data_IF_381927223239
#
_entry.id   IF_381927223239
#
_cell.length_a   1.000
_cell.length_b   1.000
_cell.length_c   1.000
_cell.angle_alpha   90.00
_cell.angle_beta   90.00
_cell.angle_gamma   90.00
#
_symmetry.space_group_name_H-M   'P 1'
#
loop_
_entity.id
_entity.type
_entity.pdbx_description
1 polymer ?
#
# COMPACT_ATOMS: atom_id res chain seq x y z
N UNK A 1 26.24 8.86 -7.22
CA UNK A 1 25.01 8.82 -8.33
C UNK A 1 24.09 7.78 -8.98
N UNK A 2 24.49 6.96 -10.20
CA UNK A 2 24.20 6.36 -10.98
C UNK A 2 23.53 4.85 -10.20
N UNK A 3 24.51 4.15 -8.73
CA UNK A 3 24.12 3.51 -7.61
C UNK A 3 22.61 4.39 -7.05
N UNK A 4 22.29 5.47 -6.74
CA UNK A 4 21.62 5.97 -5.79
C UNK A 4 20.13 5.78 -7.10
N UNK A 5 20.18 6.35 -8.05
CA UNK A 5 19.13 6.34 -9.42
C UNK A 5 18.54 4.65 -9.28
N UNK A 6 19.56 3.91 -9.37
CA UNK A 6 19.58 2.52 -9.69
C UNK A 6 18.81 2.31 -8.24
N UNK A 7 19.02 2.00 -7.53
CA UNK A 7 18.56 2.14 -6.19
C UNK A 7 16.90 2.34 -5.84
N UNK A 8 16.82 3.49 -6.40
CA UNK A 8 14.94 4.24 -6.40
C UNK A 8 13.94 3.19 -7.18
N UNK A 9 14.89 3.00 -8.43
CA UNK A 9 13.73 2.39 -9.41
C UNK A 9 14.29 1.03 -9.38
N UNK A 10 15.12 -0.01 -8.56
CA UNK A 10 14.68 -1.18 -8.30
C UNK A 10 14.01 -1.39 -7.50
N UNK A 11 13.96 -0.49 -6.21
CA UNK A 11 12.92 -0.52 -4.95
C UNK A 11 11.05 -0.51 -5.61
N UNK A 12 11.41 0.95 -6.35
CA UNK A 12 9.89 1.33 -7.19
C UNK A 12 9.91 0.27 -8.27
N UNK A 13 10.30 -0.40 -8.66
CA UNK A 13 10.01 -1.99 -9.33
C UNK A 13 9.71 -2.94 -9.01
N UNK A 14 10.33 -3.39 -7.93
CA UNK A 14 9.77 -4.34 -7.01
C UNK A 14 8.53 -4.12 -6.07
N UNK A 15 8.65 -2.95 -5.42
CA UNK A 15 7.33 -2.26 -4.87
C UNK A 15 6.07 -2.80 -5.81
N UNK A 16 6.23 -2.23 -7.27
CA UNK A 16 4.97 -2.71 -8.11
C UNK A 16 4.53 -3.62 -8.34
N UNK A 17 5.27 -4.45 -8.73
CA UNK A 17 5.24 -6.03 -9.45
C UNK A 17 4.87 -6.72 -8.11
N UNK A 18 5.41 -6.36 -6.75
CA UNK A 18 5.02 -7.06 -5.33
C UNK A 18 3.80 -6.47 -5.11
N UNK A 19 3.25 -5.23 -5.51
CA UNK A 19 1.74 -4.83 -5.46
C UNK A 19 0.76 -5.63 -6.35
N UNK A 20 0.88 -5.63 -7.54
CA UNK A 20 -0.18 -6.74 -8.76
C UNK A 20 0.16 -7.92 -7.95
N UNK A 21 1.20 -8.60 -8.06
CA UNK A 21 1.02 -9.91 -7.52
C UNK A 21 0.02 -10.30 -5.84
N UNK A 22 0.21 -9.09 -5.13
CA UNK A 22 -0.22 -9.16 -3.69
C UNK A 22 -2.25 -8.82 -3.77
N UNK A 23 -2.37 -7.89 -5.18
CA UNK A 23 -3.78 -7.28 -5.34
C UNK A 23 -4.98 -8.58 -5.59
N UNK A 24 -4.65 -9.34 -6.08
CA UNK A 24 -5.75 -10.46 -6.25
C UNK A 24 -6.07 -11.43 -4.82
N UNK A 25 -4.86 -11.96 -3.95
CA UNK A 25 -5.01 -11.99 -2.70
C UNK A 25 -6.31 -11.34 -2.12
N UNK A 26 -5.41 -10.03 -1.94
CA UNK A 26 -6.12 -8.90 -1.21
C UNK A 26 -7.01 -8.47 -1.51
N UNK A 27 -7.42 -9.00 -2.50
CA UNK A 27 -9.44 -8.39 -3.29
C UNK A 27 -10.16 -9.70 -3.25
N UNK A 28 -9.50 -10.59 -3.24
CA UNK A 28 -10.70 -11.93 -2.86
C UNK A 28 -10.91 -11.83 -1.44
N UNK A 29 -9.99 -11.56 -0.22
CA UNK A 29 -10.47 -11.63 0.81
C UNK A 29 -10.88 -10.53 1.08
N UNK A 30 -11.03 -9.33 0.94
CA UNK A 30 -12.03 -8.32 0.87
C UNK A 30 -13.32 -8.38 0.41
N UNK A 31 -13.52 -9.41 -1.15
CA UNK A 31 -14.91 -9.68 -1.48
C UNK A 31 -15.58 -10.05 -0.23
N UNK A 32 -14.62 -11.08 0.42
CA UNK A 32 -15.45 -12.35 1.18
C UNK A 32 -15.65 -12.07 2.37
N UNK A 33 -14.89 -10.76 3.19
CA UNK A 33 -14.84 -10.64 4.40
C UNK A 33 -16.34 -8.87 4.04
N UNK A 34 -16.84 -8.86 2.61
CA UNK A 34 -17.74 -7.76 2.31
C UNK A 34 -17.03 -6.20 2.79
N UNK A 35 -15.21 -5.97 3.13
CA UNK A 35 -15.01 -4.62 3.44
C UNK A 35 -14.86 -3.68 2.53
N UNK A 36 -16.66 -3.23 2.26
CA UNK A 36 -16.83 -1.93 1.64
C UNK A 36 -17.78 -1.30 2.77
N UNK A 37 -18.37 0.17 2.37
CA UNK A 37 -19.17 0.60 2.94
C UNK A 37 -20.81 -0.40 3.22
N UNK A 38 -21.26 -0.18 4.21
CA UNK A 38 -22.46 -0.87 4.46
C UNK A 38 -23.68 0.28 3.63
N UNK A 39 -23.79 1.37 4.08
CA UNK A 39 -24.74 2.14 3.32
C UNK A 39 -24.23 3.01 2.76
N UNK A 40 -24.69 4.06 1.66
CA UNK A 40 -24.32 4.63 0.74
C UNK A 40 -24.40 6.25 1.32
N UNK A 41 -23.76 7.08 0.72
CA UNK A 41 -23.84 8.57 1.68
C UNK A 41 -25.17 8.87 1.24
N UNK A 42 -25.50 9.42 2.55
CA UNK A 42 -27.30 10.20 2.10
C UNK A 42 -27.08 11.80 2.37
N UNK A 43 -25.95 11.93 2.56
CA UNK A 43 -25.93 13.70 3.72
C UNK A 43 -24.74 13.97 2.25
N UNK A 44 -24.93 15.38 2.37
CA UNK A 44 -24.12 15.99 1.59
C UNK A 44 -22.93 16.87 2.79
N UNK A 45 -22.08 17.57 2.33
CA UNK A 45 -20.90 18.17 3.39
C UNK A 45 -21.77 19.78 4.34
N UNK A 46 -22.85 20.34 3.37
CA UNK A 46 -23.47 21.20 3.91
C UNK A 46 -24.72 20.81 4.49
N UNK A 47 -24.90 19.15 5.18
CA UNK A 47 -26.31 18.67 5.51
C UNK A 47 -27.32 18.22 5.07
N UNK A 48 -27.30 18.50 3.59
CA UNK A 48 -28.86 18.49 2.96
C UNK A 48 -28.91 16.72 2.25
N UNK A 49 -29.84 16.37 1.69
CA UNK A 49 -30.23 15.17 1.24
C UNK A 49 -29.80 14.99 0.10
N UNK A 50 -28.75 13.54 -0.01
CA UNK A 50 -28.28 13.56 -1.96
C UNK A 50 -29.25 12.25 -2.10
N UNK A 51 -30.56 12.67 -3.01
CA UNK A 51 -31.12 11.70 -2.99
C UNK A 51 -30.86 11.01 -4.81
N UNK A 52 -30.91 12.10 -5.43
CA UNK A 52 -29.94 11.81 -6.71
C UNK A 52 -28.60 11.61 -6.65
N UNK A 53 -27.46 11.40 -6.03
CA UNK A 53 -26.41 10.55 -5.57
C UNK A 53 -26.54 9.15 -5.16
N UNK A 54 -27.65 9.18 -3.99
CA UNK A 54 -28.17 7.85 -4.16
C UNK A 54 -28.50 6.83 -4.99
N UNK A 55 -29.49 7.41 -5.71
CA UNK A 55 -29.90 6.66 -6.76
C UNK A 55 -29.27 6.26 -8.10
N UNK A 56 -28.44 7.08 -8.39
CA UNK A 56 -27.29 6.79 -8.91
C UNK A 56 -26.27 5.86 -8.54
N UNK A 57 -25.79 6.16 -7.39
CA UNK A 57 -24.52 5.37 -6.72
C UNK A 57 -24.10 4.63 -5.38
N UNK A 58 -25.77 3.98 -5.22
CA UNK A 58 -26.05 3.23 -3.98
C UNK A 58 -25.62 1.89 -4.15
N UNK A 59 -25.87 1.03 -5.39
CA UNK A 59 -25.04 0.16 -5.77
C UNK A 59 -23.46 -0.32 -5.75
N UNK A 60 -22.60 0.81 -6.05
CA UNK A 60 -21.60 1.23 -6.12
C UNK A 60 -20.54 1.36 -5.27
N UNK A 61 -21.21 2.00 -4.25
CA UNK A 61 -21.06 2.05 -2.45
C UNK A 61 -21.01 1.03 -1.81
N UNK A 62 -21.75 0.08 -1.89
CA UNK A 62 -22.16 -1.70 -0.99
C UNK A 62 -21.52 -2.59 -1.88
N UNK A 63 -20.81 -2.35 -2.69
CA UNK A 63 -20.21 -3.76 -3.56
C UNK A 63 -18.99 -3.77 -3.86
N UNK A 64 -18.31 -1.79 -4.03
CA UNK A 64 -17.36 -1.80 -4.16
C UNK A 64 -16.39 -1.89 -3.16
N UNK A 65 -14.84 -2.94 -2.85
CA UNK A 65 -14.12 -2.88 -1.29
C UNK A 65 -13.43 -1.38 -0.98
N UNK A 66 -13.18 -1.10 -0.24
CA UNK A 66 -12.20 0.20 -0.17
C UNK A 66 -11.45 -0.02 1.33
N UNK A 67 -10.30 -1.02 0.89
CA UNK A 67 -9.32 -1.12 1.91
C UNK A 67 -7.71 -1.26 1.36
N UNK A 68 -8.08 -1.13 0.08
CA UNK A 68 -6.41 -1.12 -0.84
C UNK A 68 -5.34 -0.67 -0.60
N UNK A 69 -5.40 0.34 0.23
CA UNK A 69 -4.60 1.31 1.16
C UNK A 69 -3.42 0.27 1.69
N UNK A 70 -4.08 -1.02 2.36
CA UNK A 70 -3.02 -1.84 3.12
C UNK A 70 -2.02 -1.85 2.39
N UNK A 71 -1.64 -2.28 1.09
CA UNK A 71 -0.81 -2.85 0.45
C UNK A 71 0.36 -1.79 0.21
N UNK A 72 -0.18 -0.45 0.36
CA UNK A 72 1.12 0.65 0.90
C UNK A 72 1.48 0.56 1.97
N UNK A 73 0.88 -0.02 2.67
CA UNK A 73 1.94 0.01 4.25
C UNK A 73 2.36 -1.43 4.42
N UNK A 74 1.83 -2.56 3.76
CA UNK A 74 2.41 -3.88 3.91
C UNK A 74 3.98 -3.77 2.82
N UNK A 75 3.74 -3.47 1.81
CA UNK A 75 4.76 -3.70 0.77
C UNK A 75 6.26 -3.16 1.17
N UNK A 76 6.13 -1.84 1.67
CA UNK A 76 7.34 -1.32 2.00
C UNK A 76 7.41 -1.86 3.25
N UNK A 77 6.81 -2.16 4.28
CA UNK A 77 7.50 -2.81 5.39
C UNK A 77 8.03 -4.49 4.89
N UNK A 78 7.06 -4.91 4.15
CA UNK A 78 8.09 -6.47 3.93
C UNK A 78 9.22 -6.18 3.18
N UNK A 79 9.46 -5.48 1.73
CA UNK A 79 10.51 -5.27 1.22
C UNK A 79 11.77 -4.65 1.75
N UNK A 80 11.26 -3.80 2.89
CA UNK A 80 12.40 -2.89 3.88
C UNK A 80 13.09 -4.54 4.66
N UNK A 81 11.88 -5.05 5.45
CA UNK A 81 12.21 -6.37 6.19
C UNK A 81 13.05 -7.33 5.29
N UNK A 82 13.15 -7.72 4.43
CA UNK A 82 13.63 -8.43 3.35
C UNK A 82 14.81 -8.12 3.16
N UNK A 83 15.01 -7.06 2.12
CA UNK A 83 16.08 -6.50 1.89
C UNK A 83 17.57 -5.87 3.24
N UNK A 84 16.74 -5.49 4.33
CA UNK A 84 17.57 -5.76 5.67
C UNK A 84 17.90 -7.21 6.36
N UNK A 85 17.29 -8.00 6.07
CA UNK A 85 17.91 -9.39 6.22
C UNK A 85 18.38 -10.27 5.17
N UNK A 86 18.41 -9.95 3.84
CA UNK A 86 19.12 -10.57 2.82
C UNK A 86 20.39 -9.51 3.32
N UNK A 87 20.72 -8.04 3.78
CA UNK A 87 21.92 -7.80 3.85
C UNK A 87 22.94 -8.21 5.05
N UNK A 88 21.91 -8.72 5.80
CA UNK A 88 23.15 -9.56 7.08
C UNK A 88 23.57 -10.93 6.62
N UNK A 89 23.06 -11.57 5.85
CA UNK A 89 23.21 -12.57 5.23
C UNK A 89 24.37 -12.87 3.59
N UNK A 90 24.08 -11.69 3.02
CA UNK A 90 24.86 -11.34 1.87
C UNK A 90 25.58 -10.48 1.43
N UNK A 91 26.75 -10.26 1.75
CA UNK A 91 28.22 -9.64 1.84
C UNK A 91 28.13 -8.86 0.06
N UNK A 92 27.51 -7.86 0.26
CA UNK A 92 27.56 -7.22 -1.47
C UNK A 92 26.92 -6.03 -1.94
N UNK A 93 28.19 -5.06 -2.60
CA UNK A 93 28.13 -3.52 -2.37
C UNK A 93 26.77 -2.97 -2.98
N UNK A 94 26.09 -3.75 -3.69
CA UNK A 94 24.57 -3.53 -3.89
C UNK A 94 23.47 -3.78 -2.86
N UNK A 95 23.57 -4.89 -2.28
CA UNK A 95 22.60 -5.14 -1.15
C UNK A 95 22.72 -4.34 0.28
N UNK A 96 23.96 -3.79 0.53
CA UNK A 96 24.30 -3.28 1.50
C UNK A 96 23.86 -1.49 0.81
N UNK A 97 24.07 -1.41 -0.13
CA UNK A 97 23.30 -0.02 -0.35
C UNK A 97 21.21 0.20 -0.71
N UNK A 98 20.99 -0.81 -1.37
CA UNK A 98 19.45 -1.21 -1.33
C UNK A 98 19.04 -1.38 -0.12
N UNK A 99 19.99 -2.12 1.05
CA UNK A 99 19.10 -2.35 2.45
C UNK A 99 19.26 -0.75 3.09
N UNK A 100 18.12 -0.22 2.86
CA UNK A 100 17.77 1.48 3.79
C UNK A 100 17.69 1.21 5.27
N UNK A 101 16.85 0.40 5.81
CA UNK A 101 16.82 0.24 7.20
C UNK A 101 17.76 0.17 8.13
N UNK A 102 19.24 0.54 8.13
CA UNK A 102 19.95 0.87 8.59
C UNK A 102 20.44 2.52 8.42
N UNK A 103 19.67 3.37 7.78
CA UNK A 103 19.64 5.02 7.93
C UNK A 103 19.02 5.30 9.32
N UNK A 104 18.81 6.04 10.00
CA UNK A 104 18.64 6.86 10.84
C UNK A 104 17.10 7.41 10.75
N UNK A 105 16.96 7.91 9.29
CA UNK A 105 16.05 8.87 8.90
C UNK A 105 14.66 8.04 8.28
N UNK A 106 15.39 6.45 8.36
CA UNK A 106 14.10 5.38 7.86
C UNK A 106 13.23 5.24 8.63
N UNK A 107 13.57 5.25 10.63
CA UNK A 107 12.84 4.96 11.33
C UNK A 107 11.24 6.35 10.74
N UNK A 108 11.80 7.49 11.00
CA UNK A 108 10.62 8.26 11.00
C UNK A 108 9.02 7.61 10.54
N UNK A 109 9.56 7.64 9.03
CA UNK A 109 8.44 7.37 8.21
C UNK A 109 7.66 6.13 8.15
N UNK A 110 8.71 4.59 8.92
CA UNK A 110 8.43 3.68 9.18
C UNK A 110 7.18 3.46 10.71
N UNK A 111 7.40 4.35 11.60
CA UNK A 111 6.99 4.53 12.87
C UNK A 111 5.47 5.90 13.08
N UNK A 112 6.15 6.93 12.63
CA UNK A 112 5.35 7.66 12.17
C UNK A 112 4.11 7.92 11.08
N UNK A 113 4.01 7.17 9.78
CA UNK A 113 3.42 7.08 9.09
C UNK A 113 2.86 5.88 8.60
N UNK A 114 3.31 4.85 8.97
CA UNK A 114 3.24 3.24 8.98
C UNK A 114 2.37 2.97 10.61
#
# INVERSE_FOLDING_TARGET
>A
MITDILKVFILSAAAFFVGIALTPALTFFLYRYRFWRKSARTDAPDGTKTPIFNALHHKRETTVPRMGGILLWVIPLFLSSLFFGLSRWFDGPLLSKISFLSRSQTWLPLFTLV
#
